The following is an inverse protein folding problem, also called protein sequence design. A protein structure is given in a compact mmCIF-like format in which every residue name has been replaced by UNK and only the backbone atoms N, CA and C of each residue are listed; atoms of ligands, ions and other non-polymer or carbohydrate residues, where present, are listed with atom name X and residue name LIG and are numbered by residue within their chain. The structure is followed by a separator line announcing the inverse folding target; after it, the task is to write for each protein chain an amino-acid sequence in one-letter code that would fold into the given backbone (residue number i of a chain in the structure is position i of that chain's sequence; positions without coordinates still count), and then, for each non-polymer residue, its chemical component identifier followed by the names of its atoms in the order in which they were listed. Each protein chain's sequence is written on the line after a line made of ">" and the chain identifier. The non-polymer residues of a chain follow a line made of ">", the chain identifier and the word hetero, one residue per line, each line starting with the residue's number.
data_IF_569028582549
#
_entry.id   IF_569028582549
#
_cell.length_a   1.000
_cell.length_b   1.000
_cell.length_c   1.000
_cell.angle_alpha   90.00
_cell.angle_beta   90.00
_cell.angle_gamma   90.00
#
_symmetry.space_group_name_H-M   'P 1'
#
loop_
_entity.id
_entity.type
_entity.pdbx_description
1 polymer ?
#
# COMPACT_ATOMS: atom_id res chain seq x y z
N UNK A 1 17.83 12.25 39.79
CA UNK A 1 16.50 13.16 39.06
C UNK A 1 17.15 13.25 37.58
N UNK A 2 18.42 14.16 37.19
CA UNK A 2 18.66 14.54 35.87
C UNK A 2 18.39 13.14 34.80
N UNK A 3 19.28 12.10 35.64
CA UNK A 3 19.51 10.97 34.41
C UNK A 3 18.06 9.93 34.39
N UNK A 4 17.08 10.28 35.00
CA UNK A 4 15.55 9.55 34.60
C UNK A 4 15.50 9.83 33.81
N UNK A 5 14.77 11.88 33.29
CA UNK A 5 14.71 12.94 33.32
C UNK A 5 14.93 11.88 31.57
N UNK A 6 16.27 12.37 31.66
CA UNK A 6 17.29 12.05 30.25
C UNK A 6 16.87 10.56 29.87
N UNK A 7 16.53 9.59 29.92
CA UNK A 7 15.86 8.21 30.12
C UNK A 7 14.48 8.92 29.33
N UNK A 8 13.33 9.18 30.11
CA UNK A 8 12.29 9.34 29.60
C UNK A 8 12.27 9.85 28.08
N UNK A 9 13.16 10.98 28.02
CA UNK A 9 13.31 12.15 26.56
C UNK A 9 13.64 10.79 25.70
N UNK A 10 14.94 9.98 25.85
CA UNK A 10 15.21 9.19 24.96
C UNK A 10 14.11 8.20 24.19
N UNK A 11 13.23 7.58 25.32
CA UNK A 11 12.08 6.51 25.30
C UNK A 11 10.75 7.74 24.09
N UNK A 12 10.54 8.75 24.66
CA UNK A 12 9.72 9.59 23.92
C UNK A 12 10.03 9.87 22.45
N UNK A 13 11.19 10.00 22.59
CA UNK A 13 12.05 10.52 21.26
C UNK A 13 11.94 9.05 20.01
N UNK A 14 11.94 8.35 20.85
CA UNK A 14 12.55 6.82 20.24
C UNK A 14 11.26 6.37 19.82
N UNK A 15 9.96 6.49 20.65
CA UNK A 15 8.31 6.37 20.01
C UNK A 15 7.87 7.03 19.17
N UNK A 16 8.33 8.54 18.95
CA UNK A 16 8.02 9.27 18.39
C UNK A 16 8.44 9.41 16.68
N UNK A 17 10.19 8.81 16.62
CA UNK A 17 11.00 8.48 15.32
C UNK A 17 10.11 7.25 14.97
N UNK A 18 9.38 6.47 15.99
CA UNK A 18 9.59 5.11 14.92
C UNK A 18 7.96 5.35 14.05
N UNK A 19 7.00 5.86 15.00
CA UNK A 19 5.79 6.27 14.43
C UNK A 19 6.15 7.18 12.94
N UNK A 20 7.03 8.33 12.84
CA UNK A 20 7.29 8.78 11.95
C UNK A 20 7.79 7.89 11.05
N UNK A 21 9.18 7.16 11.14
CA UNK A 21 9.36 6.51 9.91
C UNK A 21 8.50 6.04 9.11
N UNK A 22 7.79 5.10 9.97
CA UNK A 22 6.44 4.76 8.61
C UNK A 22 5.42 5.43 8.11
N UNK A 23 5.49 6.69 9.00
CA UNK A 23 4.37 7.71 7.92
C UNK A 23 5.81 8.39 6.91
N UNK A 24 6.93 7.91 7.22
CA UNK A 24 7.97 9.18 6.32
C UNK A 24 7.91 7.89 5.27
N UNK A 25 8.08 6.47 5.18
CA UNK A 25 8.25 5.62 4.49
C UNK A 25 6.71 5.16 3.52
N UNK A 26 5.86 5.62 4.31
CA UNK A 26 4.34 5.83 3.38
C UNK A 26 4.45 7.23 2.62
N UNK A 27 4.56 8.31 2.91
CA UNK A 27 5.04 9.58 2.26
C UNK A 27 5.69 9.50 1.17
N UNK A 28 6.65 8.76 1.24
CA UNK A 28 7.70 8.25 -0.20
C UNK A 28 7.25 7.16 -0.85
N UNK A 29 6.71 6.36 -0.80
CA UNK A 29 5.98 5.78 -1.13
C UNK A 29 4.36 6.24 -2.66
N UNK A 30 4.09 6.86 -1.51
CA UNK A 30 3.21 7.52 -2.45
C UNK A 30 1.46 7.21 -2.68
N UNK A 31 1.26 6.25 -1.88
CA UNK A 31 0.11 5.73 -1.03
C UNK A 31 -0.81 6.57 -0.49
N UNK A 32 -2.19 6.18 -0.36
CA UNK A 32 -3.27 6.54 0.54
C UNK A 32 -3.10 5.14 1.84
N UNK A 33 -3.48 6.30 2.66
CA UNK A 33 -3.66 5.54 3.66
C UNK A 33 -4.71 4.65 3.90
N UNK A 34 -4.79 3.63 3.34
CA UNK A 34 -5.44 2.46 3.68
C UNK A 34 -5.38 1.51 4.88
N UNK A 35 -6.64 1.47 5.38
CA UNK A 35 -6.67 0.94 6.69
C UNK A 35 -6.67 -0.57 6.60
N UNK A 36 -6.45 -1.07 7.92
CA UNK A 36 -6.20 -2.93 7.68
C UNK A 36 -7.20 -3.20 6.65
N UNK A 37 -8.29 -3.38 6.78
CA UNK A 37 -9.81 -3.80 6.54
C UNK A 37 -9.62 -3.35 5.15
N UNK A 38 -9.25 -2.71 4.57
CA UNK A 38 -9.25 -2.53 3.13
C UNK A 38 -7.94 -2.91 2.54
N UNK A 39 -6.78 -3.09 2.97
CA UNK A 39 -5.42 -3.58 2.40
C UNK A 39 -5.54 -5.02 2.71
N UNK A 40 -6.50 -5.85 3.43
CA UNK A 40 -6.78 -6.76 3.40
C UNK A 40 -7.90 -7.65 2.21
N UNK A 41 -8.81 -6.58 1.64
CA UNK A 41 -9.40 -6.58 0.94
C UNK A 41 -9.05 -6.18 -0.17
N UNK A 42 -7.45 -5.48 -0.61
CA UNK A 42 -6.65 -5.56 -1.94
C UNK A 42 -6.06 -5.98 -1.75
N UNK A 43 -5.32 -7.26 -0.49
CA UNK A 43 -4.45 -7.93 -1.18
C UNK A 43 -5.71 -9.19 -1.87
N UNK A 44 -7.00 -9.87 -0.90
CA UNK A 44 -7.53 -10.39 -1.17
C UNK A 44 -7.62 -10.24 -3.42
N UNK A 45 -8.50 -9.14 -3.45
CA UNK A 45 -8.75 -8.75 -5.06
C UNK A 45 -7.44 -8.89 -5.74
N UNK A 46 -5.90 -8.45 -5.53
CA UNK A 46 -5.25 -8.95 -6.06
C UNK A 46 -4.60 -10.37 -6.12
N UNK A 47 -5.45 -11.57 -5.55
CA UNK A 47 -4.67 -12.84 -5.86
C UNK A 47 -5.83 -13.07 -6.80
N UNK A 48 -7.51 -12.35 -6.49
CA UNK A 48 -8.26 -12.68 -7.44
C UNK A 48 -8.14 -12.52 -8.76
N UNK A 49 -7.50 -11.53 -8.90
CA UNK A 49 -6.91 -11.00 -10.50
C UNK A 49 -6.11 -11.34 -10.80
N UNK A 50 -5.42 -12.17 -10.42
CA UNK A 50 -3.91 -13.08 -10.65
C UNK A 50 -4.29 -13.86 -11.91
N UNK A 51 -5.59 -14.31 -11.96
CA UNK A 51 -5.87 -14.97 -12.84
C UNK A 51 -6.46 -14.49 -14.36
N UNK A 52 -6.54 -13.43 -14.39
CA UNK A 52 -6.86 -12.47 -15.30
C UNK A 52 -5.58 -12.67 -16.86
N UNK A 53 -5.43 -12.35 -17.70
CA UNK A 53 -5.12 -12.96 -19.17
C UNK A 53 -4.10 -11.76 -19.08
N UNK A 54 -2.52 -11.91 -18.87
CA UNK A 54 -1.74 -10.81 -18.74
C UNK A 54 -1.21 -10.57 -20.11
N UNK A 55 -0.93 -9.05 -20.89
CA UNK A 55 -0.57 -9.11 -22.06
C UNK A 55 0.89 -10.01 -22.74
N UNK A 56 1.26 -10.43 -23.58
CA UNK A 56 2.40 -10.66 -24.30
C UNK A 56 3.68 -10.06 -23.57
N UNK A 57 3.70 -8.45 -23.62
CA UNK A 57 4.92 -7.65 -22.76
C UNK A 57 4.32 -7.36 -21.80
N UNK A 58 5.09 -8.11 -20.87
CA UNK A 58 4.89 -7.99 -19.30
C UNK A 58 6.51 -6.82 -18.43
N UNK A 59 6.77 -6.40 -19.65
CA UNK A 59 7.24 -4.86 -18.90
C UNK A 59 6.48 -3.47 -18.70
N UNK A 60 6.30 -3.41 -17.45
CA UNK A 60 5.32 -2.50 -16.60
C UNK A 60 5.84 -0.79 -17.63
N UNK A 61 6.60 -0.91 -18.30
CA UNK A 61 7.03 0.75 -18.78
C UNK A 61 5.94 0.04 -20.22
N UNK A 62 5.92 -0.52 -20.87
CA UNK A 62 5.62 -1.22 -22.16
C UNK A 62 4.21 -0.16 -22.32
N UNK A 63 3.97 0.09 -23.20
CA UNK A 63 2.23 0.48 -23.92
C UNK A 63 1.11 -0.75 -23.66
N UNK A 64 1.37 -1.90 -24.09
CA UNK A 64 0.55 -2.85 -23.78
C UNK A 64 0.35 -3.35 -22.06
N UNK A 65 1.51 -3.37 -21.28
CA UNK A 65 1.05 -3.36 -19.90
C UNK A 65 0.06 -2.31 -19.35
N UNK A 66 0.44 -0.91 -19.75
CA UNK A 66 0.13 0.11 -19.62
C UNK A 66 -1.53 0.28 -20.04
N UNK A 67 -1.83 -0.24 -21.26
CA UNK A 67 -3.05 -0.74 -21.21
C UNK A 67 -3.74 -1.31 -20.78
N UNK A 68 -3.31 -2.55 -20.74
CA UNK A 68 -3.83 -3.35 -19.70
C UNK A 68 -4.01 -3.42 -18.55
N UNK A 69 -3.06 -2.46 -17.70
CA UNK A 69 -3.25 -1.83 -16.42
C UNK A 69 -4.22 -0.94 -16.10
N UNK A 70 -4.70 0.13 -17.50
CA UNK A 70 -5.61 0.81 -17.63
C UNK A 70 -7.42 0.56 -17.63
N UNK A 71 -7.43 -0.65 -18.89
CA UNK A 71 -8.54 -1.13 -19.35
C UNK A 71 -9.13 -2.53 -18.65
N UNK A 72 -7.94 -3.18 -17.96
CA UNK A 72 -8.25 -4.41 -17.65
C UNK A 72 -8.40 -4.83 -16.47
N UNK A 73 -6.84 -4.35 -15.50
CA UNK A 73 -6.44 -4.82 -14.18
C UNK A 73 -7.57 -3.48 -13.57
N UNK A 74 -7.22 -2.57 -13.49
CA UNK A 74 -7.65 -0.90 -12.92
C UNK A 74 -9.29 -1.61 -12.67
N UNK A 75 -10.14 -1.45 -13.54
CA UNK A 75 -11.65 -1.50 -13.70
C UNK A 75 -11.84 -3.35 -12.83
N UNK A 76 -11.44 -3.96 -12.73
CA UNK A 76 -11.64 -5.12 -12.36
C UNK A 76 -11.11 -5.20 -11.25
N UNK A 77 -10.10 -4.46 -10.27
CA UNK A 77 -9.55 -4.29 -8.70
C UNK A 77 -10.28 -3.27 -8.56
N UNK A 78 -11.28 -2.36 -9.54
CA UNK A 78 -12.76 -1.71 -8.09
C UNK A 78 -13.52 -2.37 -8.06
N UNK A 79 -14.03 -3.03 -9.59
CA UNK A 79 -15.24 -4.30 -9.07
C UNK A 79 -15.10 -5.04 -7.77
N UNK A 80 -13.88 -5.76 -7.60
CA UNK A 80 -13.52 -6.61 -6.84
C UNK A 80 -13.49 -5.49 -5.38
N UNK A 81 -12.85 -4.32 -4.88
CA UNK A 81 -13.32 -4.17 -4.04
C UNK A 81 -14.65 -3.26 -3.45
N UNK A 82 -15.12 -2.94 -4.69
CA UNK A 82 -16.58 -2.72 -4.24
C UNK A 82 -17.51 -3.83 -3.74
N UNK A 83 -17.17 -4.57 -4.48
CA UNK A 83 -17.69 -6.34 -3.94
C UNK A 83 -17.49 -6.72 -2.43
N UNK A 84 -16.02 -6.04 -2.30
CA UNK A 84 -15.90 -6.30 -0.28
C UNK A 84 -16.19 -5.25 0.41
N UNK A 85 -16.77 -3.95 -0.30
CA UNK A 85 -17.26 -2.88 0.67
C UNK A 85 -16.03 -1.85 0.60
N UNK A 86 -15.59 -1.62 -0.60
CA UNK A 86 -14.85 -0.44 -0.33
C UNK A 86 -14.63 0.08 -1.69
#
# INVERSE_FOLDING_TARGET
>A
MKRNIYIILIIIFGFVLSGCYESAVRFWNGGPHMSKAQNEAYDACFEELRTLPRPKNEYVGSKEMQDWLGEIYAPAERECMRRKGF
#
